data_IF_923791647963
#
_entry.id   IF_923791647963
#
_cell.length_a   1.000
_cell.length_b   1.000
_cell.length_c   1.000
_cell.angle_alpha   90.00
_cell.angle_beta   90.00
_cell.angle_gamma   90.00
#
_symmetry.space_group_name_H-M   'P 1'
#
loop_
_entity.id
_entity.type
_entity.pdbx_description
1 polymer ?
#
# COMPACT_ATOMS: atom_id res chain seq x y z
N UNK A 1 -8.73 28.22 29.59
CA UNK A 1 -9.07 26.66 29.20
C UNK A 1 -8.27 26.16 27.68
N UNK A 2 -7.17 25.69 27.78
CA UNK A 2 -6.56 24.88 26.71
C UNK A 2 -6.83 24.21 25.80
N UNK A 3 -6.80 24.68 24.45
CA UNK A 3 -7.34 23.43 23.24
C UNK A 3 -6.02 21.90 23.35
N UNK A 4 -6.76 21.30 23.65
CA UNK A 4 -6.40 19.59 23.60
C UNK A 4 -6.23 19.11 22.27
N UNK A 5 -5.36 18.95 21.13
CA UNK A 5 -5.64 17.98 19.91
C UNK A 5 -5.12 17.12 20.54
N UNK A 6 -6.16 15.49 20.32
CA UNK A 6 -5.97 14.64 20.74
C UNK A 6 -5.34 13.53 18.66
N UNK A 7 -4.24 13.08 18.86
CA UNK A 7 -3.77 12.53 18.04
C UNK A 7 -3.80 11.32 17.66
N UNK A 8 -4.54 10.83 18.76
CA UNK A 8 -4.36 9.27 18.85
C UNK A 8 -5.61 8.54 17.50
N UNK A 9 -6.53 9.61 16.66
CA UNK A 9 -6.61 9.60 15.63
C UNK A 9 -6.12 8.75 14.61
N UNK A 10 -4.65 9.41 14.66
CA UNK A 10 -3.67 8.32 13.84
C UNK A 10 -3.29 7.37 13.93
N UNK A 11 -3.34 6.71 15.20
CA UNK A 11 -2.93 5.32 15.42
C UNK A 11 -3.20 3.87 15.22
N UNK A 12 -5.32 3.89 14.96
CA UNK A 12 -6.20 3.18 14.91
C UNK A 12 -6.33 2.49 13.91
N UNK A 13 -6.86 2.94 12.83
CA UNK A 13 -6.79 2.76 11.54
C UNK A 13 -5.96 1.19 10.63
N UNK A 14 -5.72 0.28 10.59
CA UNK A 14 -5.06 -0.46 9.61
C UNK A 14 -6.06 -1.64 8.81
N UNK A 15 -5.53 -1.50 7.28
CA UNK A 15 -5.89 -2.82 6.60
C UNK A 15 -5.51 -3.88 6.74
N UNK A 16 -6.35 -5.18 7.41
CA UNK A 16 -5.65 -6.65 7.43
C UNK A 16 -6.00 -7.06 6.13
N UNK A 17 -4.72 -7.43 5.82
CA UNK A 17 -4.26 -8.31 4.59
C UNK A 17 -3.20 -10.04 5.07
N UNK A 18 -4.40 -10.58 4.37
CA UNK A 18 -3.59 -12.36 4.20
C UNK A 18 -3.55 -12.78 3.23
N UNK A 19 -1.70 -13.11 3.57
CA UNK A 19 -0.50 -13.62 2.96
C UNK A 19 -1.51 -14.76 2.30
N UNK A 20 -0.66 -15.53 1.28
CA UNK A 20 -0.98 -16.83 0.59
C UNK A 20 -0.21 -17.90 1.93
N UNK A 21 0.73 -17.91 2.60
CA UNK A 21 0.83 -18.40 3.90
C UNK A 21 0.27 -18.81 4.97
N UNK A 22 -0.78 -18.31 4.85
CA UNK A 22 -2.03 -18.01 5.76
C UNK A 22 -1.83 -16.82 7.08
N UNK A 23 -1.14 -16.08 7.06
CA UNK A 23 -0.56 -15.46 8.14
C UNK A 23 -1.46 -13.90 7.32
N UNK A 24 -1.95 -13.19 9.00
CA UNK A 24 -2.39 -12.14 8.59
C UNK A 24 -1.57 -10.80 9.10
N UNK A 25 -1.53 -9.47 8.64
CA UNK A 25 -0.78 -8.59 8.74
C UNK A 25 -2.05 -7.24 8.62
N UNK A 26 -1.46 -6.54 9.62
CA UNK A 26 -2.23 -5.10 9.33
C UNK A 26 -1.32 -3.80 9.28
N UNK A 27 -1.62 -3.10 7.94
CA UNK A 27 -1.09 -2.81 6.89
C UNK A 27 -1.37 -1.07 7.71
N UNK A 28 -0.42 -0.10 7.82
CA UNK A 28 -1.46 1.00 8.43
C UNK A 28 -1.75 2.09 7.45
N UNK A 29 -2.37 2.93 7.47
CA UNK A 29 -2.18 4.44 6.21
C UNK A 29 -1.23 4.45 5.84
N UNK A 30 -1.17 5.34 4.40
CA UNK A 30 0.00 5.70 3.71
C UNK A 30 0.45 6.98 4.58
N UNK A 31 1.52 6.88 4.50
CA UNK A 31 2.36 8.10 4.82
C UNK A 31 2.66 8.90 3.69
N UNK A 32 2.94 10.13 3.99
CA UNK A 32 2.80 10.79 2.61
C UNK A 32 3.94 10.61 1.13
N UNK A 33 4.64 9.96 1.93
CA UNK A 33 6.28 9.50 0.71
C UNK A 33 5.38 8.31 0.18
N UNK A 34 4.16 7.12 0.90
CA UNK A 34 3.41 6.16 0.11
C UNK A 34 2.54 7.01 -0.69
N UNK A 35 1.77 8.05 -0.44
CA UNK A 35 0.76 8.36 -1.34
C UNK A 35 0.91 9.41 -2.46
N UNK A 36 2.30 10.32 -2.33
CA UNK A 36 3.36 10.58 -3.53
C UNK A 36 3.51 9.41 -4.54
N UNK A 37 4.21 8.81 -3.83
CA UNK A 37 4.76 6.93 -5.16
C UNK A 37 3.49 6.94 -5.05
N UNK A 38 2.12 6.79 -5.32
CA UNK A 38 0.47 6.40 -5.77
C UNK A 38 0.56 6.92 -6.73
N UNK A 39 0.80 8.63 -6.71
CA UNK A 39 0.12 9.51 -7.29
C UNK A 39 1.34 9.39 -8.40
N UNK A 40 2.63 9.25 -8.63
CA UNK A 40 3.76 9.16 -9.42
C UNK A 40 3.20 7.32 -10.11
N UNK A 41 2.72 6.69 -9.49
CA UNK A 41 2.48 5.10 -10.03
C UNK A 41 1.44 5.61 -10.96
N UNK A 42 0.39 6.22 -11.15
CA UNK A 42 -0.84 6.28 -11.77
C UNK A 42 0.12 6.81 -12.92
N UNK A 43 0.59 8.22 -13.12
CA UNK A 43 1.54 8.89 -14.06
C UNK A 43 2.23 7.65 -15.11
N UNK A 44 3.10 7.28 -14.42
CA UNK A 44 3.64 6.27 -15.27
C UNK A 44 3.14 5.22 -15.78
N UNK A 45 2.02 4.62 -15.30
CA UNK A 45 1.30 3.28 -15.67
C UNK A 45 0.16 4.25 -17.10
N UNK A 46 0.22 5.55 -17.00
CA UNK A 46 -0.68 5.81 -18.34
C UNK A 46 0.71 6.19 -19.40
N UNK A 47 1.78 5.99 -18.90
CA UNK A 47 2.97 6.47 -20.20
C UNK A 47 3.30 5.34 -20.62
N UNK A 48 3.77 4.30 -19.29
CA UNK A 48 4.10 2.69 -19.69
C UNK A 48 3.81 1.52 -20.47
N UNK A 49 2.78 2.13 -21.86
CA UNK A 49 2.48 1.35 -22.99
C UNK A 49 3.29 0.51 -23.69
N UNK A 50 4.31 0.86 -23.35
CA UNK A 50 6.01 0.15 -24.16
C UNK A 50 6.48 -0.48 -23.68
N UNK A 51 6.93 -0.22 -22.44
CA UNK A 51 7.54 -0.86 -21.01
C UNK A 51 7.28 -1.40 -19.90
N UNK A 52 6.76 -2.72 -20.15
CA UNK A 52 5.53 -3.83 -19.39
C UNK A 52 7.23 -3.98 -17.85
N UNK A 53 7.57 -4.35 -18.18
CA UNK A 53 9.36 -4.32 -17.41
C UNK A 53 9.31 -3.33 -15.62
N UNK A 54 9.18 -2.38 -16.53
CA UNK A 54 9.91 -1.27 -15.72
C UNK A 54 8.11 -0.66 -15.07
N UNK A 55 7.05 -1.06 -15.95
CA UNK A 55 5.67 -1.32 -14.92
C UNK A 55 5.82 -2.18 -13.96
N UNK A 56 6.29 -3.20 -13.93
CA UNK A 56 6.29 -4.66 -12.68
C UNK A 56 7.13 -3.80 -12.01
N UNK A 57 8.34 -3.43 -12.17
CA UNK A 57 9.07 -3.41 -11.07
C UNK A 57 8.54 -2.05 -10.48
N UNK A 58 7.80 -0.86 -10.81
CA UNK A 58 7.19 0.18 -10.03
C UNK A 58 5.95 -0.08 -9.40
N UNK A 59 5.13 -1.67 -9.95
CA UNK A 59 3.96 -2.20 -9.02
C UNK A 59 4.87 -2.82 -7.98
N UNK A 60 5.61 -3.68 -8.38
CA UNK A 60 6.44 -5.04 -6.94
C UNK A 60 6.96 -3.68 -5.63
N UNK A 61 7.56 -2.62 -6.35
CA UNK A 61 8.65 -1.62 -5.57
C UNK A 61 7.00 -0.78 -4.75
N UNK A 62 6.24 -0.65 -4.86
CA UNK A 62 5.19 -0.25 -4.40
C UNK A 62 4.13 -1.07 -3.43
N UNK A 63 4.19 -2.55 -4.13
CA UNK A 63 3.64 -3.21 -3.09
C UNK A 63 4.60 -3.64 -1.77
N UNK A 64 6.26 -3.94 -1.81
CA UNK A 64 6.88 -3.50 -1.22
C UNK A 64 6.15 -2.91 0.03
N UNK A 65 6.55 -0.96 -0.65
CA UNK A 65 6.38 -0.15 0.69
C UNK A 65 5.00 -0.18 1.57
N UNK A 66 4.04 -0.48 0.64
CA UNK A 66 2.59 -1.18 1.25
C UNK A 66 2.85 -1.84 1.99
N UNK A 67 3.38 -2.68 2.19
CA UNK A 67 3.11 -4.27 3.18
C UNK A 67 4.31 -4.21 4.19
N UNK A 68 5.45 -3.44 3.95
CA UNK A 68 6.10 -3.25 4.79
C UNK A 68 5.58 -1.92 5.43
N UNK A 69 4.81 -0.95 5.84
CA UNK A 69 4.64 -0.51 6.77
C UNK A 69 2.99 -0.93 7.69
N UNK A 70 3.32 -2.09 7.95
CA UNK A 70 2.49 -2.85 8.85
C UNK A 70 3.34 -2.76 10.42
N UNK A 71 1.90 -3.06 11.18
CA UNK A 71 2.02 -2.64 12.76
C UNK A 71 3.18 -4.45 13.34
N UNK A 72 3.32 -5.20 12.71
CA UNK A 72 4.14 -6.29 12.96
C UNK A 72 5.54 -6.66 12.53
N UNK A 73 6.28 -5.17 12.06
CA UNK A 73 7.27 -4.90 11.67
C UNK A 73 8.43 -6.09 10.68
N UNK A 74 7.15 -6.78 10.01
CA UNK A 74 7.02 -7.86 8.54
C UNK A 74 7.82 -6.95 7.34
N UNK A 75 8.87 -7.50 6.82
CA UNK A 75 9.71 -6.69 5.43
C UNK A 75 9.36 -7.69 4.67
N UNK A 76 9.12 -7.47 3.35
CA UNK A 76 9.06 -8.38 1.84
C UNK A 76 9.83 -7.61 0.96
N UNK A 77 10.55 -9.11 -0.06
CA UNK A 77 11.39 -8.51 -1.12
C UNK A 77 10.57 -8.31 -1.79
N UNK A 78 11.31 -7.72 -3.79
CA UNK A 78 11.08 -7.00 -4.49
C UNK A 78 10.98 -8.73 -5.26
N UNK A 79 12.11 -9.48 -4.88
CA UNK A 79 12.28 -10.99 -5.20
C UNK A 79 10.69 -11.54 -4.75
N UNK A 80 10.10 -11.82 -3.78
CA UNK A 80 9.22 -12.54 -3.56
C UNK A 80 7.86 -12.37 -4.01
N UNK A 81 7.73 -10.98 -4.54
CA UNK A 81 6.69 -10.68 -5.36
C UNK A 81 6.95 -11.21 -6.82
N UNK A 82 8.11 -10.89 -7.24
CA UNK A 82 8.72 -11.66 -8.52
C UNK A 82 8.11 -12.87 -9.18
N UNK A 83 8.48 -13.73 -7.63
CA UNK A 83 7.88 -15.11 -7.85
C UNK A 83 6.56 -15.39 -7.81
N UNK A 84 6.34 -14.59 -7.07
CA UNK A 84 4.89 -15.32 -6.34
C UNK A 84 3.61 -14.46 -6.33
N UNK A 85 4.06 -13.53 -7.12
CA UNK A 85 2.89 -12.32 -7.27
C UNK A 85 2.16 -12.63 -8.63
N UNK A 86 1.30 -12.78 -8.96
CA UNK A 86 0.05 -12.85 -10.09
C UNK A 86 -0.41 -10.78 -10.62
N UNK A 87 -0.75 -10.54 -11.88
CA UNK A 87 -1.31 -9.23 -11.95
C UNK A 87 -2.32 -8.72 -11.31
N UNK A 88 -2.88 -9.81 -11.01
CA UNK A 88 -4.61 -9.92 -10.37
C UNK A 88 -4.19 -9.91 -8.85
N UNK A 89 -3.63 -10.21 -8.33
CA UNK A 89 -3.31 -10.04 -6.51
C UNK A 89 -2.63 -8.85 -6.26
N UNK A 90 -1.75 -8.21 -7.39
CA UNK A 90 -1.32 -6.97 -7.30
C UNK A 90 -2.15 -5.81 -7.40
N UNK A 91 -3.49 -5.93 -8.54
CA UNK A 91 -4.08 -4.97 -8.52
C UNK A 91 -5.06 -4.94 -7.23
N UNK A 92 -5.85 -6.15 -6.87
CA UNK A 92 -6.52 -6.14 -5.77
C UNK A 92 -5.97 -5.35 -4.51
N UNK A 93 -4.59 -6.22 -4.01
CA UNK A 93 -4.14 -5.29 -2.95
C UNK A 93 -3.97 -3.82 -3.09
N UNK A 94 -3.85 -3.27 -4.61
CA UNK A 94 -3.51 -1.92 -4.69
C UNK A 94 -5.04 -1.05 -4.67
N UNK A 95 -6.12 -1.69 -5.05
CA UNK A 95 -7.62 -1.38 -5.23
C UNK A 95 -8.30 -1.23 -3.86
N UNK A 96 -7.52 -2.25 -2.76
CA UNK A 96 -8.37 -1.94 -1.61
C UNK A 96 -7.19 -1.03 -1.23
N UNK A 97 -6.23 -1.19 -0.82
CA UNK A 97 -5.41 0.01 -0.52
C UNK A 97 -5.87 1.24 -0.50
N UNK A 98 -5.95 1.77 -1.64
CA UNK A 98 -6.56 3.18 -2.33
C UNK A 98 -7.91 2.89 -1.55
N UNK A 99 -8.87 1.76 -2.01
CA UNK A 99 -10.31 1.96 -0.98
C UNK A 99 -10.18 2.58 0.77
N UNK A 100 -9.34 1.54 1.24
CA UNK A 100 -8.98 2.30 2.40
C UNK A 100 -8.29 3.69 2.86
N UNK A 101 -7.60 4.27 1.88
CA UNK A 101 -7.13 5.50 1.91
C UNK A 101 -8.13 6.33 1.53
N UNK A 102 -9.15 6.17 1.00
CA UNK A 102 -10.09 7.14 0.48
C UNK A 102 -11.24 7.11 1.68
N UNK A 103 -11.62 5.75 2.24
CA UNK A 103 -12.61 5.84 3.43
C UNK A 103 -11.90 6.55 4.70
N UNK A 104 -11.58 6.52 4.85
CA UNK A 104 -10.41 7.75 5.80
C UNK A 104 -10.69 8.91 5.84
N UNK A 105 -10.64 9.50 4.48
CA UNK A 105 -10.64 10.98 3.89
C UNK A 105 -11.67 11.15 4.32
N UNK A 106 -12.99 10.50 3.74
CA UNK A 106 -14.35 10.92 3.69
C UNK A 106 -15.01 9.87 4.96
N UNK A 107 -14.79 9.55 6.21
CA UNK A 107 -15.42 9.56 7.47
C UNK A 107 -15.23 10.86 8.18
N UNK A 108 -16.46 11.81 8.13
CA UNK A 108 -16.32 12.99 8.22
C UNK A 108 -17.00 12.75 9.84
#
# INVERSE_FOLDING_TARGET
MGNVIDLSIFANETLEVTMPTGETIHVKKPTQKITIRMMEMQKTLKQCAEEPEKMFAAINKMLVDILEHNTEGKKYSIQYFEDNMSIAVANALLSEYMSFTSNIQNKK
#
